data_IF_538418197663
#
_entry.id   IF_538418197663
#
_cell.length_a   1.000
_cell.length_b   1.000
_cell.length_c   1.000
_cell.angle_alpha   90.00
_cell.angle_beta   90.00
_cell.angle_gamma   90.00
#
_symmetry.space_group_name_H-M   'P 1'
#
loop_
_entity.id
_entity.type
_entity.pdbx_description
1 polymer ?
#
# COMPACT_ATOMS: atom_id res chain seq x y z
N UNK A 1 5.63 7.73 20.56
CA UNK A 1 5.24 6.70 20.74
C UNK A 1 4.82 5.70 19.59
N UNK A 2 5.53 5.00 18.61
CA UNK A 2 5.03 3.57 17.96
C UNK A 2 5.34 2.64 17.68
N UNK A 3 6.20 1.95 19.14
CA UNK A 3 6.82 0.81 19.08
C UNK A 3 6.31 -0.59 19.01
N UNK A 4 4.87 -0.52 18.22
CA UNK A 4 3.74 -2.00 18.60
C UNK A 4 2.60 -1.68 17.44
N UNK A 5 2.50 -0.95 16.50
CA UNK A 5 1.51 -1.13 15.29
C UNK A 5 2.23 -1.78 14.24
N UNK A 6 1.62 -2.93 13.38
CA UNK A 6 2.28 -3.10 11.89
C UNK A 6 1.98 -2.14 11.00
N UNK A 7 2.88 -1.98 10.27
CA UNK A 7 2.17 -0.79 9.06
C UNK A 7 1.51 -1.11 8.14
N UNK A 8 1.18 -2.57 7.80
CA UNK A 8 0.06 -2.82 7.20
C UNK A 8 -1.56 -2.31 7.91
N UNK A 9 -1.58 -2.51 9.08
CA UNK A 9 -2.53 -2.07 9.77
C UNK A 9 -3.01 -0.29 9.93
N UNK A 10 -2.09 -0.05 9.60
CA UNK A 10 -1.27 1.43 9.66
C UNK A 10 -2.27 2.19 8.46
N UNK A 11 -1.58 1.34 7.32
CA UNK A 11 -2.05 1.59 6.14
C UNK A 11 -3.21 1.12 5.39
N UNK A 12 -4.08 0.62 6.29
CA UNK A 12 -5.13 0.28 5.96
C UNK A 12 -5.15 -1.34 4.64
N UNK A 13 -4.28 -1.92 5.33
CA UNK A 13 -3.87 -2.67 4.05
C UNK A 13 -5.14 -4.27 3.78
N UNK A 14 -5.16 -4.49 2.87
CA UNK A 14 -6.17 -5.53 2.49
C UNK A 14 -5.71 -6.38 1.76
N UNK A 15 -6.08 -7.34 1.99
CA UNK A 15 -5.52 -8.85 1.03
C UNK A 15 -6.90 -9.76 0.55
N UNK A 16 -6.67 -9.83 -0.76
CA UNK A 16 -7.93 -10.78 -1.26
C UNK A 16 -7.08 -11.77 -2.09
N UNK A 17 -7.98 -12.64 -2.56
CA UNK A 17 -7.39 -13.94 -3.05
C UNK A 17 -6.47 -14.73 -2.34
N UNK A 18 -5.94 -15.59 -3.20
CA UNK A 18 -5.17 -17.21 -2.27
C UNK A 18 -4.09 -17.61 -3.37
N UNK A 19 -4.26 -16.53 -4.79
CA UNK A 19 -2.73 -17.19 -5.93
C UNK A 19 -1.62 -17.05 -5.44
N UNK A 20 -0.94 -18.12 -5.95
CA UNK A 20 0.66 -18.00 -5.53
C UNK A 20 1.56 -17.02 -6.15
N UNK A 21 1.29 -16.08 -7.29
CA UNK A 21 1.78 -14.66 -7.35
C UNK A 21 0.59 -13.48 -6.42
N UNK A 22 1.86 -12.85 -5.80
CA UNK A 22 1.06 -11.21 -5.69
C UNK A 22 1.70 -10.53 -6.47
N UNK A 23 -0.16 -9.29 -6.71
CA UNK A 23 -0.51 -8.43 -7.37
C UNK A 23 -0.59 -7.20 -6.30
N UNK A 24 0.55 -5.99 -6.27
CA UNK A 24 0.24 -4.95 -4.90
C UNK A 24 -0.08 -3.52 -6.14
N UNK A 25 -1.61 -3.17 -5.55
CA UNK A 25 -2.02 -2.27 -6.33
C UNK A 25 -2.00 -1.00 -5.44
N UNK A 26 -1.16 -0.08 -5.86
CA UNK A 26 -1.20 1.20 -5.29
C UNK A 26 -1.52 2.77 -6.19
N UNK A 27 -2.64 3.25 -5.04
CA UNK A 27 -3.08 4.51 -5.77
C UNK A 27 -2.35 5.44 -5.85
N UNK A 28 -2.84 6.60 -6.37
CA UNK A 28 -1.99 8.14 -7.12
C UNK A 28 -2.32 8.72 -5.67
N UNK A 29 -1.59 10.34 -5.68
CA UNK A 29 -2.18 11.31 -5.03
C UNK A 29 -3.79 11.83 -5.30
N UNK A 30 -4.02 12.16 -3.95
CA UNK A 30 -5.49 12.66 -3.85
C UNK A 30 -6.61 11.52 -3.90
N UNK A 31 -5.95 10.17 -4.01
CA UNK A 31 -7.12 9.29 -3.76
C UNK A 31 -6.98 8.16 -2.59
N UNK A 32 -7.28 6.68 -2.55
CA UNK A 32 -7.18 5.90 -1.49
C UNK A 32 -7.48 4.85 -2.59
N UNK A 33 -7.04 3.06 -1.52
CA UNK A 33 -7.23 1.68 -2.41
C UNK A 33 -8.59 1.80 -3.34
N UNK A 34 -9.88 2.55 -2.79
CA UNK A 34 -10.75 2.17 -3.40
C UNK A 34 -11.21 2.61 -4.94
N UNK A 35 -9.87 3.40 -5.91
CA UNK A 35 -9.59 3.38 -6.81
C UNK A 35 -9.62 2.00 -7.60
N UNK A 36 -9.36 1.16 -6.72
CA UNK A 36 -8.82 -0.48 -7.52
C UNK A 36 -10.29 -1.44 -6.83
N UNK A 37 -11.31 -0.47 -6.43
CA UNK A 37 -12.64 -1.51 -6.18
C UNK A 37 -13.23 -2.36 -7.19
N UNK A 38 -13.15 -1.95 -7.91
CA UNK A 38 -13.42 -2.54 -9.41
C UNK A 38 -12.70 -3.43 -10.37
N UNK A 39 -11.74 -3.89 -9.98
CA UNK A 39 -10.61 -4.17 -10.42
C UNK A 39 -9.83 -5.72 -9.63
N UNK A 40 -9.65 -5.48 -7.93
CA UNK A 40 -9.69 -6.09 -7.30
C UNK A 40 -10.55 -7.80 -7.46
N UNK A 41 -11.61 -7.43 -7.59
CA UNK A 41 -12.75 -8.80 -7.64
C UNK A 41 -12.18 -9.62 -8.84
N UNK A 42 -11.32 -9.09 -10.34
CA UNK A 42 -11.20 -10.16 -11.27
C UNK A 42 -9.87 -10.61 -11.20
N UNK A 43 -8.92 -9.85 -10.09
CA UNK A 43 -7.65 -10.04 -10.34
C UNK A 43 -7.14 -11.16 -9.10
N UNK A 44 -8.25 -11.09 -7.99
CA UNK A 44 -8.33 -11.76 -6.73
C UNK A 44 -8.71 -13.31 -7.13
N UNK A 45 -9.95 -13.53 -8.58
CA UNK A 45 -9.29 -15.15 -9.03
C UNK A 45 -9.00 -15.52 -9.64
N UNK A 46 -7.37 -14.98 -9.60
CA UNK A 46 -6.11 -15.71 -10.32
C UNK A 46 -4.54 -15.55 -9.04
N UNK A 47 -4.86 -14.09 -8.29
CA UNK A 47 -3.74 -14.00 -7.84
C UNK A 47 -3.92 -13.37 -6.30
N UNK A 48 -2.74 -13.60 -5.55
CA UNK A 48 -3.29 -12.48 -4.08
C UNK A 48 -3.08 -11.31 -4.42
N UNK A 49 -3.98 -10.74 -4.03
CA UNK A 49 -4.10 -9.61 -4.51
C UNK A 49 -3.88 -8.31 -3.37
N UNK A 50 -3.32 -7.52 -3.35
CA UNK A 50 -2.68 -6.35 -1.64
C UNK A 50 -3.16 -4.83 -2.45
N UNK A 51 -3.97 -4.56 -1.42
CA UNK A 51 -4.53 -3.08 -2.02
C UNK A 51 -4.08 -2.22 -0.47
N UNK A 52 -3.24 -1.14 0.04
CA UNK A 52 -3.32 -0.25 0.77
C UNK A 52 -3.32 1.34 0.57
N UNK A 53 -3.24 1.79 1.76
CA UNK A 53 -3.28 3.37 1.97
C UNK A 53 -1.87 4.31 1.64
N UNK A 54 -1.37 4.99 1.07
CA UNK A 54 -0.12 5.80 1.36
C UNK A 54 -1.03 6.82 3.19
N UNK A 55 0.62 7.19 3.78
CA UNK A 55 0.36 8.29 4.60
C UNK A 55 -0.41 9.64 4.33
N UNK A 56 -0.38 9.91 3.60
CA UNK A 56 -1.15 11.22 3.12
C UNK A 56 -2.34 11.10 2.92
N UNK A 57 -3.00 9.95 3.09
CA UNK A 57 -4.94 9.41 1.91
C UNK A 57 -5.40 10.20 3.32
N UNK A 58 -6.52 10.30 2.84
CA UNK A 58 -7.65 11.00 3.56
C UNK A 58 -8.64 9.83 4.54
N UNK A 59 -8.20 8.34 4.13
CA UNK A 59 -8.84 7.11 4.65
C UNK A 59 -8.00 6.68 5.68
N UNK A 60 -7.04 7.23 6.30
CA UNK A 60 -6.26 6.96 7.20
C UNK A 60 -6.70 7.66 8.38
N UNK A 61 -7.08 6.53 9.46
CA UNK A 61 -7.68 7.18 10.51
C UNK A 61 -6.90 8.48 11.32
N UNK A 62 -8.20 9.20 12.19
CA UNK A 62 -7.13 10.04 12.76
C UNK A 62 -6.46 9.49 14.00
N UNK A 63 -5.31 9.89 14.57
CA UNK A 63 -4.30 10.05 15.56
C UNK A 63 -3.48 8.82 14.97
N UNK A 64 -3.50 8.19 13.69
CA UNK A 64 -2.18 7.73 13.38
C UNK A 64 -1.60 9.04 12.70
N UNK A 65 -0.84 9.58 13.46
CA UNK A 65 0.15 10.43 12.43
C UNK A 65 1.42 10.05 11.28
N UNK A 66 0.69 9.79 10.71
CA UNK A 66 1.47 8.47 9.74
C UNK A 66 2.37 9.58 8.92
N UNK A 67 1.91 10.81 8.68
CA UNK A 67 2.62 11.36 7.22
C UNK A 67 3.33 12.80 8.04
N UNK A 68 4.20 12.28 8.05
CA UNK A 68 5.64 13.57 8.27
C UNK A 68 6.38 14.14 7.10
N UNK A 69 5.30 15.82 6.83
CA UNK A 69 6.60 16.57 5.64
C UNK A 69 7.87 16.58 5.53
N UNK A 70 8.16 16.02 6.20
CA UNK A 70 10.09 16.26 6.41
C UNK A 70 10.40 14.94 5.61
N UNK A 71 9.97 13.48 6.24
CA UNK A 71 10.05 12.36 5.76
C UNK A 71 9.65 11.93 4.32
N UNK A 72 8.39 12.82 3.96
CA UNK A 72 8.07 12.14 2.66
C UNK A 72 8.40 13.38 1.72
N UNK A 73 9.37 13.95 2.07
CA UNK A 73 9.77 15.16 1.08
C UNK A 73 10.08 15.18 -0.21
N UNK A 74 10.64 13.60 -0.43
CA UNK A 74 11.24 13.01 -1.12
C UNK A 74 10.40 11.48 -1.83
N UNK A 75 10.57 10.82 -2.77
CA UNK A 75 9.97 9.43 -3.10
C UNK A 75 10.61 8.16 -2.57
N UNK A 76 11.93 7.95 -1.61
CA UNK A 76 12.32 7.58 -0.72
C UNK A 76 11.95 7.12 0.38
N UNK A 77 11.26 7.68 0.85
CA UNK A 77 10.03 7.64 2.03
C UNK A 77 9.41 6.29 2.03
N UNK A 78 8.32 7.30 0.84
CA UNK A 78 7.38 5.91 0.14
C UNK A 78 8.00 4.41 -0.29
N UNK A 79 9.32 4.91 -0.86
CA UNK A 79 9.57 3.27 -1.48
C UNK A 79 9.87 2.31 -0.30
N UNK A 80 10.52 3.15 0.83
CA UNK A 80 10.71 2.37 2.24
C UNK A 80 10.13 2.21 2.70
N UNK A 81 8.23 2.90 2.90
CA UNK A 81 7.51 1.86 3.80
C UNK A 81 6.92 1.06 2.75
N UNK A 82 6.88 1.23 1.12
CA UNK A 82 6.55 -0.02 0.67
C UNK A 82 7.23 -1.33 0.79
N UNK A 83 8.84 -1.19 1.17
CA UNK A 83 9.06 -2.16 0.90
C UNK A 83 9.19 -2.70 2.25
N UNK A 84 9.13 -1.79 3.58
CA UNK A 84 8.68 -2.62 4.92
C UNK A 84 7.14 -2.89 4.46
N UNK A 85 6.20 -2.64 4.27
CA UNK A 85 4.61 -3.56 4.38
C UNK A 85 5.29 -4.71 3.58
N UNK A 86 5.72 -4.96 2.12
CA UNK A 86 6.32 -5.78 1.42
C UNK A 86 7.16 -7.11 2.27
N UNK A 87 7.81 -6.57 2.96
CA UNK A 87 8.80 -7.82 4.29
C UNK A 87 8.08 -8.25 5.29
N UNK A 88 6.75 -7.02 6.20
CA UNK A 88 5.71 -7.91 6.64
C UNK A 88 4.94 -8.50 5.88
N UNK A 89 4.87 -8.40 5.41
CA UNK A 89 3.95 -9.39 4.56
C UNK A 89 4.00 -11.10 3.73
N UNK A 90 5.89 -10.88 3.86
CA UNK A 90 6.30 -12.12 3.42
C UNK A 90 6.34 -12.09 1.82
N UNK A 91 6.16 -10.96 1.75
CA UNK A 91 6.45 -10.93 -0.24
C UNK A 91 7.40 -10.96 -0.51
N UNK A 92 8.33 -11.67 -1.21
CA UNK A 92 9.45 -11.51 -2.03
C UNK A 92 9.51 -11.03 -3.31
N UNK A 93 9.04 -11.49 -3.87
CA UNK A 93 8.42 -10.81 -5.42
C UNK A 93 7.25 -10.63 -5.66
N UNK A 94 6.71 -9.73 -6.06
CA UNK A 94 5.59 -9.25 -6.49
C UNK A 94 5.36 -8.42 -8.04
N UNK A 95 4.16 -8.46 -8.50
CA UNK A 95 3.94 -7.90 -9.72
C UNK A 95 3.48 -6.32 -9.46
N UNK A 96 4.25 -5.27 -9.12
CA UNK A 96 3.75 -3.79 -8.90
C UNK A 96 2.80 -3.01 -9.64
N UNK A 97 1.76 -2.76 -9.46
CA UNK A 97 0.91 -1.92 -10.20
C UNK A 97 0.43 -0.46 -9.57
N UNK A 98 1.39 0.56 -10.39
CA UNK A 98 1.18 1.82 -9.52
C UNK A 98 0.16 3.00 -10.26
N UNK A 99 -0.43 3.75 -9.91
CA UNK A 99 -0.97 4.39 -10.84
C UNK A 99 -0.16 5.88 -10.17
N UNK A 100 0.27 6.81 -11.52
CA UNK A 100 0.71 7.97 -11.08
C UNK A 100 2.25 8.24 -10.94
N UNK A 101 1.90 8.87 -9.31
CA UNK A 101 3.12 9.21 -8.47
C UNK A 101 3.47 7.69 -7.92
N UNK A 102 2.78 7.01 -8.04
CA UNK A 102 2.95 5.05 -7.55
C UNK A 102 4.14 4.35 -8.41
N UNK A 103 3.55 4.69 -9.62
CA UNK A 103 4.40 4.69 -10.53
C UNK A 103 5.69 4.65 -10.41
N UNK A 104 6.43 5.83 -10.01
CA UNK A 104 7.64 6.31 -10.09
C UNK A 104 8.05 5.93 -8.49
N UNK A 105 7.55 5.38 -7.69
CA UNK A 105 7.64 4.84 -6.14
C UNK A 105 8.13 3.44 -6.17
N UNK A 106 7.45 2.39 -7.00
CA UNK A 106 7.91 1.23 -7.41
C UNK A 106 8.83 1.13 -8.54
#
# INVERSE_FOLDING_TARGET
>A
MLQNRRLSTAMNTKIAGSGSEAVVLAHGFGGDQSVWDKIVPYLAEHYLVVVFDWPFSGAIKEGLNLFDAVKYSSYDAFANDLIFLLDELNLKSVVFVGHSMSAMIG
#
